data_IF_957466991630
#
_entry.id   IF_957466991630
#
_cell.length_a   1.000
_cell.length_b   1.000
_cell.length_c   1.000
_cell.angle_alpha   90.00
_cell.angle_beta   90.00
_cell.angle_gamma   90.00
#
_symmetry.space_group_name_H-M   'P 1'
#
loop_
_entity.id
_entity.type
_entity.pdbx_description
1 polymer ?
#
# COMPACT_ATOMS: atom_id res chain seq x y z
N UNK A 1 -3.31 -2.08 39.52
CA UNK A 1 -3.91 -2.13 38.12
C UNK A 1 -2.74 -3.58 37.34
N UNK A 2 -3.55 -4.34 36.61
CA UNK A 2 -3.10 -5.74 36.14
C UNK A 2 -2.35 -4.75 34.39
N UNK A 3 -1.08 -4.87 34.42
CA UNK A 3 -0.75 -5.06 32.77
C UNK A 3 -0.83 -6.27 32.27
N UNK A 4 -1.40 -6.06 31.11
CA UNK A 4 -1.70 -7.24 30.30
C UNK A 4 -0.33 -7.20 30.05
N UNK A 5 0.08 -8.72 29.50
CA UNK A 5 1.41 -8.54 29.18
C UNK A 5 1.51 -8.21 27.38
N UNK A 6 2.81 -7.52 27.13
CA UNK A 6 2.84 -7.35 26.24
C UNK A 6 3.56 -8.23 24.74
N UNK A 7 2.28 -8.53 24.03
CA UNK A 7 3.36 -9.92 23.26
C UNK A 7 5.00 -9.27 22.32
N UNK A 8 5.56 -9.99 22.91
CA UNK A 8 6.25 -9.28 21.54
C UNK A 8 6.31 -10.59 20.07
N UNK A 9 6.24 -10.12 19.19
CA UNK A 9 5.88 -10.85 18.19
C UNK A 9 7.41 -10.82 17.07
N UNK A 10 7.67 -11.98 16.37
CA UNK A 10 8.83 -12.34 15.80
C UNK A 10 8.38 -12.07 14.45
N UNK A 11 9.24 -11.57 13.75
CA UNK A 11 9.19 -11.52 12.34
C UNK A 11 9.65 -12.55 11.37
N UNK A 12 9.32 -13.51 10.85
CA UNK A 12 9.67 -14.29 9.84
C UNK A 12 9.67 -13.83 8.45
N UNK A 13 11.06 -14.01 8.05
CA UNK A 13 11.04 -13.51 6.29
C UNK A 13 11.56 -14.86 5.78
N UNK A 14 10.70 -15.45 4.84
CA UNK A 14 11.35 -16.51 3.67
C UNK A 14 11.97 -16.60 3.47
N UNK A 15 13.22 -17.27 3.52
CA UNK A 15 14.36 -16.90 2.24
C UNK A 15 14.12 -17.09 0.73
N UNK A 16 12.69 -17.65 0.37
CA UNK A 16 12.11 -17.85 -0.87
C UNK A 16 11.18 -16.69 -1.06
N UNK A 17 11.19 -15.85 -0.16
CA UNK A 17 10.25 -14.36 -0.76
C UNK A 17 10.89 -13.84 -1.43
N UNK A 18 10.15 -13.47 -2.89
CA UNK A 18 10.31 -12.48 -3.64
C UNK A 18 9.41 -11.12 -3.67
N UNK A 19 10.10 -10.17 -3.58
CA UNK A 19 9.96 -8.81 -3.20
C UNK A 19 9.08 -8.78 -4.67
N UNK A 20 7.91 -7.51 -4.53
CA UNK A 20 7.30 -7.26 -5.92
C UNK A 20 7.78 -6.21 -5.83
N UNK A 21 7.90 -5.98 -7.01
CA UNK A 21 8.35 -3.54 -7.60
C UNK A 21 6.70 -3.80 -7.83
N UNK A 22 6.18 -2.64 -7.77
CA UNK A 22 4.59 -2.21 -8.21
C UNK A 22 5.14 -0.84 -8.06
N UNK A 23 4.37 0.04 -9.79
CA UNK A 23 4.05 1.57 -9.50
C UNK A 23 2.54 1.74 -9.90
N UNK A 24 1.87 1.00 -9.37
CA UNK A 24 0.39 1.46 -9.61
C UNK A 24 -0.12 0.55 -8.65
N UNK A 25 -1.66 1.03 -8.27
CA UNK A 25 -2.21 0.42 -7.32
C UNK A 25 -3.91 0.56 -7.88
N UNK A 26 -4.47 -0.64 -7.91
CA UNK A 26 -5.85 -0.20 -7.77
C UNK A 26 -6.44 -0.97 -6.51
N UNK A 27 -7.44 -0.08 -5.44
CA UNK A 27 -7.66 -0.46 -4.36
C UNK A 27 -9.30 -0.72 -4.19
N UNK A 28 -10.27 -1.25 -4.09
CA UNK A 28 -11.40 -1.48 -4.31
C UNK A 28 -12.05 -2.14 -2.71
N UNK A 29 -12.79 -2.29 -2.66
CA UNK A 29 -13.51 -2.50 -1.57
C UNK A 29 -15.02 -3.12 -1.41
N UNK A 30 -15.65 -4.32 -0.21
CA UNK A 30 -16.77 -4.63 0.10
C UNK A 30 -17.22 -4.10 1.30
N UNK A 31 -18.16 -3.75 2.15
CA UNK A 31 -18.19 -4.35 3.71
C UNK A 31 -16.90 -4.80 4.43
N UNK A 32 -16.57 -5.92 4.19
CA UNK A 32 -16.03 -6.50 4.82
C UNK A 32 -14.52 -6.68 4.61
N UNK A 33 -14.28 -6.49 2.86
CA UNK A 33 -12.97 -6.59 2.60
C UNK A 33 -12.38 -4.88 1.89
N UNK A 34 -10.91 -4.56 1.95
CA UNK A 34 -10.62 -3.88 1.26
C UNK A 34 -9.57 -4.25 0.30
N UNK A 35 -9.29 -4.04 -0.70
CA UNK A 35 -8.53 -5.35 -1.60
C UNK A 35 -7.86 -4.21 -2.40
N UNK A 36 -6.19 -4.95 -1.95
CA UNK A 36 -5.45 -3.86 -2.97
C UNK A 36 -4.79 -5.10 -4.02
N UNK A 37 -4.88 -4.08 -5.41
CA UNK A 37 -4.16 -5.00 -6.21
C UNK A 37 -2.73 -3.89 -6.74
N UNK A 38 -1.99 -4.72 -6.72
CA UNK A 38 -0.80 -4.31 -6.87
C UNK A 38 -0.27 -4.59 -8.41
N UNK A 39 0.13 -3.09 -9.09
CA UNK A 39 0.13 -3.41 -10.52
C UNK A 39 1.76 -2.73 -11.11
N UNK A 40 2.20 -3.35 -11.75
CA UNK A 40 3.24 -3.01 -12.89
C UNK A 40 2.95 -2.31 -14.37
N UNK A 41 3.16 -0.96 -14.58
CA UNK A 41 3.36 -0.48 -15.62
C UNK A 41 4.37 -0.84 -16.55
N UNK A 42 4.34 -0.42 -17.68
CA UNK A 42 5.14 -0.22 -18.32
C UNK A 42 5.05 1.11 -19.42
N UNK A 43 5.92 1.25 -19.91
CA UNK A 43 6.32 2.53 -20.90
C UNK A 43 5.36 1.62 -22.76
N UNK A 44 5.08 2.85 -23.14
CA UNK A 44 4.17 2.37 -24.29
C UNK A 44 3.47 1.17 -24.38
N UNK A 45 3.09 0.80 -23.22
CA UNK A 45 2.16 -0.34 -23.29
C UNK A 45 0.98 0.02 -22.30
N UNK A 46 -0.40 0.02 -23.41
CA UNK A 46 -1.54 0.16 -22.95
C UNK A 46 -2.01 -0.74 -21.33
N UNK A 47 -1.48 -1.92 -21.29
CA UNK A 47 -1.35 -2.63 -20.23
C UNK A 47 -1.25 -2.45 -18.72
N UNK A 48 -1.42 -2.55 -17.76
CA UNK A 48 -0.76 -3.01 -16.35
C UNK A 48 -1.15 -4.25 -15.90
N UNK A 49 -0.17 -5.04 -15.85
CA UNK A 49 -0.17 -6.52 -14.93
C UNK A 49 -0.10 -6.40 -13.23
N UNK A 50 -1.10 -6.66 -13.05
CA UNK A 50 -1.38 -6.86 -11.64
C UNK A 50 -0.05 -8.16 -11.07
N UNK A 51 0.59 -7.91 -9.99
CA UNK A 51 1.84 -8.76 -9.67
C UNK A 51 1.73 -9.29 -8.27
N UNK A 52 0.39 -8.51 -7.63
CA UNK A 52 0.01 -8.72 -5.96
C UNK A 52 -1.54 -8.64 -6.06
N UNK A 53 -2.12 -9.20 -5.02
CA UNK A 53 -3.74 -8.95 -4.96
C UNK A 53 -3.44 -9.58 -2.99
N UNK A 54 -3.40 -7.81 -2.43
CA UNK A 54 -3.59 -8.24 -1.21
C UNK A 54 -4.91 -7.61 -0.47
N UNK A 55 -5.61 -8.82 0.91
CA UNK A 55 -6.66 -8.46 0.93
C UNK A 55 -6.85 -8.32 2.41
N UNK A 56 -7.16 -7.30 2.75
CA UNK A 56 -7.16 -6.42 4.12
C UNK A 56 -8.65 -6.34 5.01
N UNK A 57 -8.82 -6.39 6.37
CA UNK A 57 -9.71 -6.16 6.59
C UNK A 57 -9.76 -4.64 6.62
N UNK A 58 -11.57 -3.59 6.65
CA UNK A 58 -11.07 -2.26 6.85
C UNK A 58 -10.21 -1.89 7.74
N UNK A 59 -10.55 -2.08 8.96
CA UNK A 59 -9.44 -1.82 10.05
C UNK A 59 -8.30 -1.82 9.79
N UNK A 60 -7.63 -3.29 9.74
CA UNK A 60 -6.06 -3.19 8.56
C UNK A 60 -5.57 -2.47 7.57
N UNK A 61 -6.58 -2.46 6.84
CA UNK A 61 -6.27 -1.09 5.96
C UNK A 61 -6.17 -0.12 6.37
N UNK A 62 -6.95 0.71 7.54
CA UNK A 62 -6.22 1.61 8.12
C UNK A 62 -5.53 2.01 8.73
N UNK A 63 -5.00 0.97 10.07
CA UNK A 63 -3.91 0.74 10.38
C UNK A 63 -2.50 0.89 9.45
N UNK A 64 -2.94 0.62 8.26
CA UNK A 64 -1.77 0.81 6.92
C UNK A 64 -1.45 1.48 6.39
N UNK A 65 -2.88 2.69 6.42
CA UNK A 65 -2.88 4.04 5.86
C UNK A 65 -1.66 4.67 7.04
N UNK A 66 -2.45 4.36 8.08
CA UNK A 66 -1.57 5.38 9.09
C UNK A 66 0.60 5.00 9.52
N UNK A 67 0.30 3.58 9.02
CA UNK A 67 1.73 3.20 9.24
C UNK A 67 2.62 3.92 7.39
N UNK A 68 1.95 3.97 6.88
CA UNK A 68 2.63 4.35 5.47
C UNK A 68 2.68 5.80 6.10
N UNK A 69 1.51 6.33 6.19
CA UNK A 69 1.66 8.11 6.19
C UNK A 69 2.70 8.28 7.25
N UNK A 70 3.06 7.75 8.67
CA UNK A 70 4.10 7.96 9.52
C UNK A 70 5.65 7.92 8.59
N UNK A 71 5.66 6.81 7.99
CA UNK A 71 7.16 6.22 7.56
C UNK A 71 7.25 7.09 6.37
N UNK A 72 6.36 7.87 5.45
CA UNK A 72 6.60 8.82 4.76
C UNK A 72 6.79 9.83 4.78
N UNK A 73 6.55 10.25 6.31
CA UNK A 73 6.90 11.54 6.78
C UNK A 73 8.40 11.55 7.43
N UNK A 74 8.92 10.50 7.97
CA UNK A 74 10.36 10.40 8.25
C UNK A 74 10.98 9.73 6.85
N UNK A 75 10.75 9.49 6.23
CA UNK A 75 11.39 9.65 4.78
C UNK A 75 11.54 11.31 3.83
N UNK A 76 10.46 12.23 4.22
CA UNK A 76 10.65 13.61 3.86
C UNK A 76 11.40 14.07 5.29
N UNK A 77 11.41 14.14 5.82
CA UNK A 77 12.36 14.61 6.77
C UNK A 77 13.46 14.29 6.36
N UNK A 78 14.29 12.87 6.30
CA UNK A 78 15.62 12.89 5.83
C UNK A 78 16.09 13.20 4.68
N UNK A 79 14.57 13.18 3.60
CA UNK A 79 15.18 12.99 2.23
C UNK A 79 14.85 13.83 1.18
N UNK A 80 14.15 14.93 2.10
CA UNK A 80 13.02 16.13 1.26
C UNK A 80 11.55 15.61 0.90
N UNK A 81 10.74 16.28 0.91
CA UNK A 81 9.14 16.12 0.24
C UNK A 81 8.88 15.49 -0.94
N UNK A 82 8.49 14.48 -1.18
CA UNK A 82 8.16 13.54 -2.31
C UNK A 82 7.15 14.55 -2.93
N UNK A 83 7.79 14.95 -3.97
CA UNK A 83 6.82 15.51 -5.43
C UNK A 83 5.91 14.68 -6.01
N UNK A 84 4.14 14.95 -5.80
CA UNK A 84 3.95 13.97 -6.72
C UNK A 84 3.31 15.69 -7.56
N UNK A 85 3.65 14.40 -9.25
CA UNK A 85 3.28 15.63 -10.48
C UNK A 85 1.55 16.02 -10.38
N UNK A 86 1.83 17.12 -11.22
CA UNK A 86 -0.52 17.46 -11.09
C UNK A 86 -0.72 16.76 -11.95
N UNK A 87 -2.03 16.08 -11.35
CA UNK A 87 -3.36 15.32 -12.19
C UNK A 87 -2.35 13.87 -12.09
N UNK A 88 -1.15 13.90 -12.04
CA UNK A 88 -0.66 11.87 -12.03
C UNK A 88 -1.62 11.18 -10.67
N UNK A 89 -2.09 11.42 -9.70
CA UNK A 89 -2.74 10.98 -8.94
C UNK A 89 -3.92 10.34 -9.72
N UNK A 90 -4.56 11.54 -10.12
CA UNK A 90 -6.06 11.29 -10.60
C UNK A 90 -5.77 10.28 -11.86
N UNK A 91 -4.49 10.43 -12.67
CA UNK A 91 -4.88 9.38 -13.61
C UNK A 91 -4.17 8.02 -13.54
N UNK A 92 -3.58 7.59 -12.47
CA UNK A 92 -2.96 6.55 -11.50
C UNK A 92 -4.20 6.04 -10.86
N UNK A 93 -4.94 6.83 -9.68
CA UNK A 93 -5.74 5.95 -8.47
C UNK A 93 -7.10 6.69 -9.03
N UNK A 94 -7.54 6.81 -10.06
CA UNK A 94 -8.64 7.29 -10.38
C UNK A 94 -9.54 6.81 -9.50
N UNK A 95 -10.57 7.87 -8.55
CA UNK A 95 -11.87 7.08 -7.52
C UNK A 95 -12.67 6.35 -8.47
N UNK A 96 -13.14 5.01 -7.54
CA UNK A 96 -14.17 4.54 -8.42
C UNK A 96 -15.47 5.07 -8.80
N UNK A 97 -16.13 5.33 -10.17
CA UNK A 97 -17.03 6.60 -10.63
C UNK A 97 -18.28 5.88 -10.00
N UNK A 98 -19.28 7.11 -8.95
CA UNK A 98 -20.37 6.72 -8.46
C UNK A 98 -21.25 6.68 -9.45
#
# INVERSE_FOLDING_TARGET
>A
MTKQPVMQMEFELSPTLEPVYSNFAIITHTPSEVMMDLARTMPNTPKAKIVARVILTPMNAKLLLKALAENLAKYEAQYGEITIPTGLADQLFQPPSN
#
